data_IF_281712639100
#
_entry.id   IF_281712639100
#
_cell.length_a   1.000
_cell.length_b   1.000
_cell.length_c   1.000
_cell.angle_alpha   90.00
_cell.angle_beta   90.00
_cell.angle_gamma   90.00
#
_symmetry.space_group_name_H-M   'P 1'
#
loop_
_entity.id
_entity.type
_entity.pdbx_description
1 polymer ?
#
# COMPACT_ATOMS: atom_id res chain seq x y z
N UNK A 1 24.31 -57.11 -7.36
CA UNK A 1 23.08 -56.28 -8.18
C UNK A 1 24.31 -55.11 -8.43
N UNK A 2 24.48 -54.54 -9.74
CA UNK A 2 25.21 -53.96 -10.24
C UNK A 2 24.10 -52.43 -9.92
N UNK A 3 24.33 -51.00 -9.70
CA UNK A 3 23.19 -50.11 -8.86
C UNK A 3 23.02 -49.47 -10.87
N UNK A 4 21.83 -49.26 -10.66
CA UNK A 4 20.94 -48.14 -12.12
C UNK A 4 21.82 -47.69 -12.64
N UNK A 5 21.89 -47.27 -13.55
CA UNK A 5 22.61 -45.94 -14.01
C UNK A 5 21.92 -44.89 -13.47
N UNK A 6 22.40 -43.75 -13.13
CA UNK A 6 21.96 -42.18 -13.05
C UNK A 6 20.95 -42.00 -13.75
N UNK A 7 19.43 -41.59 -13.15
CA UNK A 7 19.01 -41.47 -14.64
C UNK A 7 19.62 -39.58 -15.10
N UNK A 8 19.96 -39.94 -16.58
CA UNK A 8 20.34 -38.51 -16.68
C UNK A 8 18.99 -37.55 -17.11
N UNK A 9 18.99 -36.58 -16.11
CA UNK A 9 17.86 -35.26 -16.04
C UNK A 9 18.28 -34.74 -17.41
N UNK A 10 17.86 -34.87 -18.70
CA UNK A 10 17.57 -34.77 -20.02
C UNK A 10 17.49 -33.17 -19.29
N UNK A 11 18.38 -32.12 -19.65
CA UNK A 11 18.10 -30.34 -19.59
C UNK A 11 17.04 -30.05 -19.66
N UNK A 12 15.81 -29.73 -19.08
CA UNK A 12 15.00 -29.12 -19.47
C UNK A 12 15.19 -27.77 -20.55
N UNK A 13 14.01 -28.29 -21.74
CA UNK A 13 13.88 -27.28 -22.96
C UNK A 13 13.37 -26.13 -22.97
N UNK A 14 13.07 -26.07 -21.15
CA UNK A 14 12.12 -24.88 -20.87
C UNK A 14 13.30 -23.80 -20.54
N UNK A 15 14.57 -24.29 -19.91
CA UNK A 15 15.79 -23.01 -19.84
C UNK A 15 16.06 -21.93 -20.58
N UNK A 16 15.94 -22.10 -21.70
CA UNK A 16 16.14 -20.87 -22.99
C UNK A 16 14.61 -20.11 -23.13
N UNK A 17 13.49 -20.62 -23.35
CA UNK A 17 12.46 -20.22 -23.24
C UNK A 17 11.76 -19.23 -21.74
N UNK A 18 12.44 -19.66 -20.82
CA UNK A 18 12.57 -18.76 -19.23
C UNK A 18 13.70 -17.98 -19.53
N UNK A 19 14.60 -18.31 -19.77
CA UNK A 19 15.52 -16.80 -19.78
C UNK A 19 14.96 -15.52 -20.79
N UNK A 20 14.43 -15.82 -21.83
CA UNK A 20 14.08 -14.76 -22.91
C UNK A 20 12.34 -14.50 -22.49
N UNK A 21 11.64 -15.28 -22.01
CA UNK A 21 10.09 -14.78 -21.50
C UNK A 21 9.29 -15.12 -22.62
N UNK A 22 9.58 -16.00 -23.76
CA UNK A 22 9.29 -16.27 -24.82
C UNK A 22 10.17 -17.54 -25.56
N UNK A 23 9.17 -18.23 -26.46
CA UNK A 23 9.31 -19.33 -26.98
C UNK A 23 10.54 -18.69 -28.47
N UNK A 24 11.83 -18.90 -28.54
CA UNK A 24 12.74 -18.74 -29.86
C UNK A 24 12.09 -18.79 -31.00
N UNK A 25 10.76 -19.65 -31.36
CA UNK A 25 10.58 -19.89 -32.70
C UNK A 25 9.56 -18.81 -32.72
N UNK A 26 9.16 -18.07 -31.97
CA UNK A 26 7.75 -17.07 -32.32
C UNK A 26 8.93 -15.80 -32.55
N UNK A 27 10.31 -15.63 -32.26
CA UNK A 27 10.95 -14.81 -32.65
C UNK A 27 11.76 -14.94 -34.10
N UNK A 28 11.54 -16.28 -34.47
CA UNK A 28 11.86 -16.41 -35.96
C UNK A 28 10.69 -16.61 -36.83
N UNK A 29 9.34 -16.76 -36.49
CA UNK A 29 8.45 -16.29 -37.29
C UNK A 29 7.74 -15.33 -37.51
N UNK A 30 8.29 -14.60 -36.45
CA UNK A 30 7.97 -12.80 -36.46
C UNK A 30 9.36 -12.10 -37.61
N UNK A 31 10.35 -12.70 -37.69
CA UNK A 31 11.33 -12.82 -38.43
C UNK A 31 10.99 -12.67 -40.21
N UNK A 32 10.00 -14.31 -40.38
CA UNK A 32 10.15 -14.55 -41.46
C UNK A 32 9.10 -13.73 -41.96
N UNK A 33 8.29 -13.29 -41.20
CA UNK A 33 7.42 -12.38 -41.52
C UNK A 33 7.36 -11.35 -41.81
N UNK A 34 8.54 -10.75 -41.45
CA UNK A 34 8.70 -9.07 -41.37
C UNK A 34 9.78 -9.54 -43.23
N UNK A 35 10.28 -10.28 -43.05
CA UNK A 35 11.46 -10.71 -44.74
C UNK A 35 10.46 -10.81 -45.75
N UNK A 36 9.23 -11.23 -45.22
CA UNK A 36 7.95 -11.43 -46.26
C UNK A 36 7.68 -10.07 -46.84
N UNK A 37 6.80 -9.31 -45.64
CA UNK A 37 7.44 -8.13 -45.83
C UNK A 37 7.86 -7.28 -46.69
N UNK A 38 9.37 -7.21 -46.35
CA UNK A 38 10.17 -6.52 -47.27
C UNK A 38 10.77 -6.94 -48.34
N UNK A 39 10.28 -8.13 -48.72
CA UNK A 39 10.26 -8.72 -49.79
C UNK A 39 9.54 -8.11 -51.04
N UNK A 40 8.31 -8.36 -50.47
CA UNK A 40 7.13 -7.53 -50.86
C UNK A 40 6.98 -6.58 -51.67
N UNK A 41 7.93 -5.73 -50.91
CA UNK A 41 7.97 -4.01 -50.64
C UNK A 41 9.57 -3.79 -51.94
N UNK A 42 10.32 -4.73 -51.91
CA UNK A 42 11.04 -4.44 -53.27
C UNK A 42 10.88 -5.08 -54.08
N UNK A 43 9.96 -6.05 -54.24
CA UNK A 43 9.24 -6.20 -55.65
C UNK A 43 8.66 -5.24 -55.97
N UNK A 44 7.48 -4.21 -55.78
CA UNK A 44 7.08 -3.26 -56.01
C UNK A 44 7.80 -1.86 -55.89
N UNK A 45 8.92 -1.90 -55.28
CA UNK A 45 9.81 -0.59 -55.82
C UNK A 45 10.79 -0.83 -56.99
N UNK A 46 10.86 -2.25 -56.93
CA UNK A 46 11.33 -2.95 -58.43
C UNK A 46 10.23 -2.44 -59.25
N UNK A 47 9.22 -3.00 -59.64
CA UNK A 47 7.85 -2.41 -60.53
C UNK A 47 7.93 -1.09 -60.94
N UNK A 48 8.06 -0.25 -59.67
CA UNK A 48 7.78 0.93 -59.47
C UNK A 48 9.26 2.22 -60.31
N UNK A 49 9.84 1.04 -60.15
CA UNK A 49 11.32 1.76 -60.91
C UNK A 49 11.80 1.71 -62.23
N UNK A 50 11.09 0.35 -62.84
CA UNK A 50 11.29 -0.40 -63.97
C UNK A 50 10.04 0.01 -64.84
N UNK A 51 8.61 0.54 -64.50
CA UNK A 51 8.12 1.14 -65.09
C UNK A 51 8.49 2.88 -65.35
N UNK A 52 8.60 3.63 -64.30
CA UNK A 52 9.63 4.56 -64.60
C UNK A 52 11.15 4.93 -65.57
N UNK A 53 11.69 3.55 -65.38
CA UNK A 53 12.61 3.86 -66.65
C UNK A 53 12.41 3.39 -68.14
N UNK A 54 11.17 2.37 -68.28
CA UNK A 54 10.50 2.24 -69.22
C UNK A 54 9.63 3.58 -69.88
N UNK A 55 9.11 4.17 -69.51
CA UNK A 55 8.62 5.39 -69.48
C UNK A 55 9.65 6.59 -69.87
N UNK A 56 11.03 6.67 -69.16
CA UNK A 56 11.83 7.96 -69.51
C UNK A 56 12.74 7.35 -71.27
N UNK A 57 12.45 6.09 -71.20
CA UNK A 57 12.86 5.42 -72.92
C UNK A 57 12.26 5.49 -73.73
N UNK A 58 10.58 5.82 -73.26
CA UNK A 58 9.65 5.88 -74.20
C UNK A 58 9.38 7.64 -74.83
N UNK A 59 9.69 7.92 -73.83
CA UNK A 59 10.05 9.64 -74.06
C UNK A 59 11.20 10.42 -74.88
N UNK A 60 12.35 9.59 -73.99
CA UNK A 60 13.51 9.95 -75.42
C UNK A 60 13.72 9.18 -76.71
N UNK A 61 12.83 8.16 -76.88
CA UNK A 61 12.81 7.47 -77.66
C UNK A 61 11.61 8.62 -79.08
N UNK A 62 10.46 9.04 -78.27
CA UNK A 62 9.75 10.04 -78.75
C UNK A 62 10.42 11.23 -78.72
N UNK A 63 11.06 12.22 -79.15
CA UNK A 63 11.74 13.32 -79.62
C UNK A 63 12.25 13.07 -81.11
N UNK A 64 11.72 13.84 -81.49
CA UNK A 64 11.68 14.18 -83.21
C UNK A 64 12.73 14.38 -83.77
N UNK A 65 13.53 13.36 -84.24
CA UNK A 65 14.51 13.79 -85.40
C UNK A 65 13.52 14.10 -86.62
N UNK A 66 14.15 15.15 -87.31
CA UNK A 66 13.35 15.72 -88.30
C UNK A 66 14.21 14.82 -89.43
N UNK A 67 13.52 13.94 -90.04
CA UNK A 67 14.23 13.69 -91.18
C UNK A 67 12.64 13.64 -91.81
N UNK A 68 12.78 13.93 -92.99
CA UNK A 68 11.69 13.70 -93.72
C UNK A 68 12.06 12.81 -94.83
N UNK A 69 11.33 11.63 -94.42
CA UNK A 69 11.40 10.67 -95.44
C UNK A 69 9.80 9.68 -95.35
N UNK A 70 9.26 10.07 -96.82
CA UNK A 70 7.97 9.99 -97.51
C UNK A 70 7.72 8.57 -97.64
N UNK A 71 7.72 7.54 -96.94
CA UNK A 71 6.94 6.22 -97.85
C UNK A 71 5.74 5.51 -97.11
N UNK A 72 4.95 5.17 -97.36
CA UNK A 72 3.47 4.61 -97.61
C UNK A 72 3.74 3.54 -96.68
N UNK A 73 2.37 3.27 -96.26
CA UNK A 73 1.49 2.17 -96.01
C UNK A 73 1.89 0.82 -94.77
N UNK A 74 1.56 1.60 -93.77
CA UNK A 74 0.35 0.50 -93.17
C UNK A 74 0.39 1.49 -90.93
N UNK A 75 -0.98 1.50 -91.12
CA UNK A 75 -1.33 2.54 -89.64
C UNK A 75 0.06 2.29 -88.89
N UNK A 76 1.19 3.23 -88.63
CA UNK A 76 2.23 3.53 -87.36
C UNK A 76 1.77 3.26 -86.08
N UNK A 77 0.48 3.52 -85.66
CA UNK A 77 0.15 3.62 -84.34
C UNK A 77 0.29 2.23 -83.65
N UNK A 78 -0.28 1.39 -84.42
CA UNK A 78 -0.64 -0.40 -84.24
C UNK A 78 0.87 -0.61 -83.96
N UNK A 79 1.60 -0.84 -84.67
CA UNK A 79 3.12 -1.31 -84.27
C UNK A 79 4.09 -0.87 -83.65
N UNK A 80 3.92 0.16 -83.41
CA UNK A 80 4.46 1.02 -82.19
C UNK A 80 3.78 1.00 -80.80
N UNK A 81 2.46 0.88 -80.43
CA UNK A 81 1.88 0.50 -79.51
C UNK A 81 1.69 -0.77 -79.10
N UNK A 82 1.90 -2.08 -80.08
CA UNK A 82 2.48 -3.52 -79.80
C UNK A 82 4.06 -3.21 -79.37
N UNK A 83 4.94 -2.62 -79.65
CA UNK A 83 6.24 -3.03 -79.38
C UNK A 83 6.49 -1.99 -78.02
N UNK A 84 5.41 -1.11 -77.45
CA UNK A 84 6.31 -0.72 -76.25
C UNK A 84 4.92 -1.61 -75.47
N UNK A 85 3.70 -2.18 -75.49
CA UNK A 85 2.83 -3.50 -74.87
C UNK A 85 4.07 -4.45 -74.29
N UNK A 86 4.30 -5.13 -75.87
CA UNK A 86 5.11 -6.25 -75.52
C UNK A 86 6.89 -5.98 -74.49
N UNK A 87 7.28 -4.59 -74.32
CA UNK A 87 8.15 -4.10 -73.81
C UNK A 87 7.62 -4.46 -72.31
N UNK A 88 6.70 -3.82 -72.10
CA UNK A 88 5.53 -3.77 -70.11
C UNK A 88 5.50 -5.10 -70.08
N UNK A 89 5.18 -6.10 -70.85
CA UNK A 89 4.77 -7.95 -70.63
C UNK A 89 6.08 -8.61 -70.69
N UNK A 90 7.23 -8.20 -70.92
CA UNK A 90 8.63 -8.88 -70.95
C UNK A 90 8.73 -8.12 -69.03
N UNK A 91 8.96 -7.33 -68.70
CA UNK A 91 9.46 -6.13 -67.69
C UNK A 91 8.32 -6.97 -66.44
N UNK A 92 6.90 -7.37 -66.71
CA UNK A 92 6.01 -7.65 -65.84
C UNK A 92 6.61 -9.24 -65.49
N UNK A 93 6.39 -10.27 -66.65
CA UNK A 93 7.12 -11.49 -66.40
C UNK A 93 8.36 -11.95 -66.23
N UNK A 94 9.47 -11.14 -66.61
CA UNK A 94 10.53 -10.48 -65.57
C UNK A 94 10.51 -10.34 -64.00
N UNK A 95 9.74 -9.61 -63.72
CA UNK A 95 9.54 -9.17 -62.05
C UNK A 95 9.11 -10.62 -61.73
N UNK A 96 7.86 -11.25 -62.06
CA UNK A 96 7.01 -12.25 -61.30
C UNK A 96 7.81 -13.46 -61.42
N UNK A 97 8.99 -13.62 -62.86
CA UNK A 97 9.78 -14.47 -62.46
C UNK A 97 11.17 -14.33 -61.35
N UNK A 98 11.63 -13.09 -61.20
CA UNK A 98 12.66 -12.37 -60.28
C UNK A 98 12.00 -12.69 -58.90
N UNK A 99 10.54 -12.49 -59.02
CA UNK A 99 9.98 -12.51 -57.36
C UNK A 99 9.54 -14.12 -56.77
N UNK A 100 9.54 -14.90 -58.19
CA UNK A 100 9.38 -16.79 -57.80
C UNK A 100 10.57 -17.08 -56.74
N UNK A 101 11.89 -16.63 -57.71
CA UNK A 101 13.40 -16.95 -57.67
C UNK A 101 13.26 -16.52 -56.28
N UNK A 102 13.22 -15.27 -56.11
CA UNK A 102 14.19 -14.51 -54.57
C UNK A 102 12.97 -14.92 -53.80
N UNK A 103 11.46 -15.52 -53.72
CA UNK A 103 10.64 -16.57 -52.32
C UNK A 103 11.22 -17.53 -52.55
N UNK A 104 11.55 -18.37 -53.19
CA UNK A 104 12.22 -19.89 -52.85
C UNK A 104 13.39 -19.76 -52.36
N UNK A 105 14.67 -18.99 -53.07
CA UNK A 105 16.15 -18.79 -51.90
C UNK A 105 15.71 -18.10 -50.69
N UNK A 106 14.41 -17.01 -50.51
CA UNK A 106 14.64 -16.66 -48.93
C UNK A 106 14.06 -17.64 -48.68
N UNK A 107 12.83 -18.42 -48.59
CA UNK A 107 12.43 -19.63 -47.71
C UNK A 107 13.14 -20.36 -47.48
N UNK A 108 14.16 -21.21 -48.47
CA UNK A 108 15.53 -21.86 -48.16
C UNK A 108 16.32 -21.29 -47.35
N UNK A 109 16.43 -20.10 -47.53
CA UNK A 109 17.60 -19.73 -46.58
C UNK A 109 16.96 -19.50 -44.87
N UNK A 110 15.65 -18.67 -44.65
CA UNK A 110 15.44 -18.40 -43.56
C UNK A 110 14.91 -20.01 -43.08
N UNK A 111 14.39 -21.38 -43.22
CA UNK A 111 15.01 -23.28 -43.07
C UNK A 111 15.93 -23.02 -42.43
N UNK A 112 17.05 -22.78 -43.35
CA UNK A 112 18.57 -22.75 -42.77
C UNK A 112 19.00 -22.04 -41.40
N UNK A 113 18.76 -20.60 -41.74
CA UNK A 113 18.78 -20.19 -40.48
C UNK A 113 17.77 -20.39 -39.04
N UNK A 114 16.78 -20.64 -39.51
CA UNK A 114 16.10 -21.28 -38.36
C UNK A 114 16.56 -22.24 -38.46
N UNK A 115 16.91 -23.42 -38.31
CA UNK A 115 17.57 -24.89 -38.24
C UNK A 115 18.82 -24.26 -37.26
N UNK A 116 19.74 -23.72 -38.12
CA UNK A 116 20.67 -22.44 -37.31
C UNK A 116 20.72 -22.22 -36.30
N UNK A 117 19.84 -21.51 -35.93
CA UNK A 117 20.03 -20.37 -34.54
C UNK A 117 19.08 -21.18 -33.76
N UNK A 118 18.29 -22.16 -33.72
CA UNK A 118 16.84 -22.96 -32.70
C UNK A 118 18.93 -24.58 -32.30
N UNK A 119 19.75 -24.31 -33.17
CA UNK A 119 20.95 -25.42 -32.91
C UNK A 119 22.19 -24.49 -32.41
N UNK A 120 22.54 -23.71 -32.40
CA UNK A 120 23.81 -22.69 -32.48
C UNK A 120 23.41 -21.83 -30.84
N UNK A 121 22.70 -20.72 -31.62
CA UNK A 121 21.99 -19.22 -30.80
C UNK A 121 21.65 -19.73 -29.61
N UNK A 122 20.14 -20.56 -29.73
CA UNK A 122 19.46 -21.05 -28.65
C UNK A 122 19.59 -22.16 -28.22
N UNK A 123 20.69 -23.20 -28.16
CA UNK A 123 21.05 -24.40 -27.46
C UNK A 123 21.61 -23.96 -26.56
N UNK A 124 21.68 -24.40 -25.32
CA UNK A 124 22.59 -24.76 -24.27
C UNK A 124 23.18 -25.66 -24.20
N UNK A 125 22.85 -27.02 -24.81
CA UNK A 125 23.40 -28.20 -24.78
C UNK A 125 25.10 -28.02 -26.20
N UNK A 126 25.70 -27.74 -25.54
CA UNK A 126 27.15 -27.66 -26.24
C UNK A 126 27.93 -28.98 -25.99
N UNK A 127 28.32 -29.72 -26.51
CA UNK A 127 28.43 -31.20 -27.24
C UNK A 127 30.28 -31.06 -26.57
N UNK A 128 31.21 -29.60 -25.96
CA UNK A 128 31.90 -29.52 -25.15
C UNK A 128 31.63 -29.38 -23.66
N UNK A 129 30.75 -29.01 -23.04
CA UNK A 129 30.42 -28.71 -21.74
C UNK A 129 28.94 -29.42 -21.44
N UNK A 130 28.87 -30.74 -21.32
CA UNK A 130 27.63 -31.39 -20.72
C UNK A 130 27.25 -30.75 -19.39
N UNK A 131 27.82 -30.36 -18.63
CA UNK A 131 27.95 -29.94 -17.02
C UNK A 131 27.69 -28.07 -16.65
N UNK A 132 27.67 -27.37 -18.03
CA UNK A 132 27.47 -26.17 -18.02
C UNK A 132 26.19 -25.72 -17.56
N UNK A 133 25.02 -26.45 -17.51
CA UNK A 133 23.83 -26.47 -17.58
C UNK A 133 23.73 -26.15 -15.86
N UNK A 134 24.67 -27.08 -14.67
CA UNK A 134 24.28 -26.97 -13.83
C UNK A 134 25.30 -25.85 -13.08
N UNK A 135 25.67 -24.76 -13.92
CA UNK A 135 26.35 -23.47 -13.64
C UNK A 135 25.47 -22.34 -14.07
N UNK A 136 25.00 -22.68 -15.01
CA UNK A 136 23.70 -21.06 -15.64
C UNK A 136 22.61 -21.68 -14.54
N UNK A 137 22.83 -20.75 -13.46
CA UNK A 137 21.58 -20.51 -12.76
C UNK A 137 20.40 -19.67 -13.28
N UNK A 138 19.37 -19.36 -13.33
CA UNK A 138 18.24 -17.98 -13.70
C UNK A 138 18.15 -16.97 -12.38
N UNK A 139 18.01 -16.08 -12.44
CA UNK A 139 18.22 -15.01 -11.34
C UNK A 139 16.73 -15.32 -10.08
N UNK A 140 15.91 -16.28 -11.09
CA UNK A 140 14.74 -16.70 -9.67
C UNK A 140 14.74 -17.86 -9.72
N UNK A 141 15.74 -18.83 -10.03
CA UNK A 141 16.26 -20.23 -9.67
C UNK A 141 17.40 -19.72 -8.46
N UNK A 142 18.22 -18.37 -7.66
CA UNK A 142 18.52 -18.00 -7.15
C UNK A 142 17.98 -18.04 -5.52
N UNK A 143 18.07 -19.18 -5.05
CA UNK A 143 17.71 -19.43 -3.53
C UNK A 143 16.38 -20.50 -3.74
N UNK A 144 16.27 -20.83 -4.85
CA UNK A 144 15.16 -22.01 -4.53
C UNK A 144 16.39 -23.47 -4.90
N UNK A 145 17.35 -23.01 -3.61
CA UNK A 145 18.08 -23.93 -3.86
C UNK A 145 17.57 -25.32 -3.33
N UNK A 146 16.64 -26.61 -3.53
CA UNK A 146 16.10 -27.72 -3.33
C UNK A 146 16.04 -27.84 -1.47
N UNK A 147 15.59 -27.14 -0.64
CA UNK A 147 15.53 -27.32 0.63
C UNK A 147 14.14 -28.39 0.68
N UNK A 148 14.68 -29.43 1.07
CA UNK A 148 14.09 -30.78 0.83
C UNK A 148 12.43 -30.36 1.19
N UNK A 149 10.93 -30.97 0.66
CA UNK A 149 9.80 -30.90 1.48
C UNK A 149 9.51 -30.49 2.72
N UNK A 150 11.10 -31.32 3.58
CA UNK A 150 11.09 -31.39 5.04
C UNK A 150 11.53 -29.90 5.46
N UNK A 151 12.00 -29.06 4.84
CA UNK A 151 12.18 -27.73 5.58
C UNK A 151 11.31 -26.62 5.01
N UNK A 152 10.49 -26.89 3.82
CA UNK A 152 9.50 -26.52 3.39
C UNK A 152 8.23 -26.46 4.39
N UNK A 153 8.24 -27.78 4.44
CA UNK A 153 7.32 -28.18 5.96
C UNK A 153 7.53 -27.10 7.10
N UNK A 154 8.38 -27.42 7.70
CA UNK A 154 9.32 -26.16 8.98
C UNK A 154 8.60 -24.93 8.74
N UNK A 155 8.55 -24.19 7.25
CA UNK A 155 8.41 -23.14 7.34
C UNK A 155 7.26 -22.74 7.05
N UNK A 156 6.43 -23.64 6.86
CA UNK A 156 4.85 -23.54 6.68
C UNK A 156 4.62 -23.64 8.19
N UNK A 157 5.20 -24.64 9.20
CA UNK A 157 4.93 -24.26 10.36
C UNK A 157 5.22 -23.36 10.67
N UNK A 158 6.58 -22.70 10.93
CA UNK A 158 7.27 -21.52 11.41
C UNK A 158 6.08 -20.46 11.03
N UNK A 159 5.44 -20.06 9.68
CA UNK A 159 4.44 -19.49 9.12
C UNK A 159 3.23 -19.37 10.33
N UNK A 160 2.67 -20.53 10.00
CA UNK A 160 1.05 -21.00 10.77
C UNK A 160 1.54 -20.22 12.41
N UNK A 161 2.72 -20.51 12.79
CA UNK A 161 3.44 -20.36 14.21
C UNK A 161 3.07 -18.49 14.62
N UNK A 162 3.85 -18.38 13.60
CA UNK A 162 4.10 -16.56 13.67
C UNK A 162 2.95 -15.96 13.52
N UNK A 163 1.61 -16.59 12.28
CA UNK A 163 0.52 -16.27 12.23
C UNK A 163 -0.69 -16.02 13.31
N UNK A 164 -0.25 -17.21 14.19
CA UNK A 164 -1.10 -17.29 15.91
C UNK A 164 -0.43 -16.46 17.06
N UNK A 165 0.84 -15.94 16.53
CA UNK A 165 1.87 -14.48 17.57
C UNK A 165 0.98 -13.35 17.72
N UNK A 166 1.43 -13.42 15.80
CA UNK A 166 0.30 -11.96 15.48
C UNK A 166 -1.15 -11.71 16.00
N UNK A 167 -2.31 -13.01 15.91
CA UNK A 167 -3.60 -13.08 16.71
C UNK A 167 -3.09 -12.68 17.81
N UNK A 168 -2.43 -13.67 18.12
CA UNK A 168 -2.81 -13.13 19.99
C UNK A 168 -2.00 -11.56 20.02
N UNK A 169 -0.87 -11.22 19.60
CA UNK A 169 -0.40 -9.70 19.93
C UNK A 169 -1.91 -9.10 19.05
N UNK A 170 -2.44 -8.95 18.32
CA UNK A 170 -3.46 -8.32 18.13
C UNK A 170 -4.69 -8.18 18.73
N UNK A 171 -4.83 -9.31 19.85
CA UNK A 171 -5.79 -9.47 20.34
C UNK A 171 -5.62 -8.73 22.18
N UNK A 172 -4.16 -9.02 22.54
CA UNK A 172 -3.53 -7.85 23.64
C UNK A 172 -3.62 -6.40 22.92
N UNK A 173 -3.57 -6.34 21.76
CA UNK A 173 -3.33 -4.99 21.84
C UNK A 173 -5.23 -4.02 22.03
N UNK A 174 -5.85 -4.87 21.24
CA UNK A 174 -6.88 -4.43 21.30
C UNK A 174 -7.89 -3.99 22.71
N UNK A 175 -7.42 -5.61 23.87
CA UNK A 175 -7.70 -4.68 24.83
C UNK A 175 -6.97 -3.61 25.57
N UNK A 176 -5.99 -4.04 25.48
CA UNK A 176 -4.93 -2.89 25.81
C UNK A 176 -5.59 -1.43 25.74
N UNK A 177 -5.98 -0.98 23.94
CA UNK A 177 -6.89 -0.17 23.89
C UNK A 177 -7.93 0.49 24.66
N UNK A 178 -8.48 -0.65 24.81
CA UNK A 178 -9.83 -0.41 25.06
C UNK A 178 -9.22 -0.15 27.18
N UNK A 179 -8.50 -0.69 27.85
CA UNK A 179 -8.13 -0.26 29.11
C UNK A 179 -7.40 1.23 29.01
N UNK A 180 -6.63 1.73 27.96
CA UNK A 180 -6.29 2.72 27.90
C UNK A 180 -7.29 3.83 27.53
N UNK A 181 -8.49 3.59 27.02
CA UNK A 181 -9.33 4.19 26.52
C UNK A 181 -10.43 4.55 28.11
N UNK A 182 -10.31 3.23 28.40
CA UNK A 182 -11.12 3.75 29.91
C UNK A 182 -9.95 4.55 31.20
N UNK A 183 -9.07 4.43 31.40
CA UNK A 183 -7.94 4.71 32.06
C UNK A 183 -8.54 6.24 31.68
N UNK A 184 -7.90 6.83 30.81
CA UNK A 184 -8.09 8.28 29.80
C UNK A 184 -9.35 8.74 30.22
N UNK A 185 -10.38 8.39 30.43
CA UNK A 185 -11.96 9.00 30.81
C UNK A 185 -12.21 9.17 32.46
N UNK A 186 -11.53 7.93 33.51
CA UNK A 186 -11.18 8.01 34.51
C UNK A 186 -10.57 9.51 35.25
N UNK A 187 -9.13 9.05 33.96
CA UNK A 187 -8.11 10.35 34.55
C UNK A 187 -8.79 11.52 34.24
N UNK A 188 -8.95 12.04 33.67
CA UNK A 188 -10.07 13.15 33.09
C UNK A 188 -11.18 13.20 33.83
N UNK A 189 -11.92 12.30 34.39
CA UNK A 189 -13.05 13.02 35.62
C UNK A 189 -12.38 12.97 36.99
N UNK A 190 -11.22 12.33 37.28
CA UNK A 190 -10.21 12.20 38.67
C UNK A 190 -9.96 14.01 38.39
N UNK A 191 -9.20 14.45 37.54
CA UNK A 191 -8.64 15.50 36.64
C UNK A 191 -9.81 16.81 37.16
N UNK A 192 -10.94 16.80 36.60
CA UNK A 192 -12.04 17.59 36.62
C UNK A 192 -12.02 17.57 38.24
N UNK A 193 -12.43 16.56 38.71
CA UNK A 193 -12.67 16.82 40.69
C UNK A 193 -11.73 17.73 41.14
N UNK A 194 -10.42 16.87 40.98
CA UNK A 194 -9.04 18.09 41.99
C UNK A 194 -9.26 19.59 41.46
N UNK A 195 -9.99 19.35 39.75
CA UNK A 195 -10.07 20.91 39.62
C UNK A 195 -11.04 21.93 40.26
N UNK A 196 -12.33 20.96 40.66
CA UNK A 196 -13.50 21.40 41.36
C UNK A 196 -13.03 21.58 43.15
N UNK A 197 -12.17 20.80 43.30
CA UNK A 197 -11.19 20.51 44.69
C UNK A 197 -10.57 21.73 45.12
N UNK A 198 -9.63 22.43 43.90
CA UNK A 198 -8.89 23.11 43.93
C UNK A 198 -9.73 24.61 43.90
N UNK A 199 -10.69 24.61 43.06
CA UNK A 199 -11.50 25.95 43.26
C UNK A 199 -12.54 26.19 44.60
N UNK A 200 -12.22 25.21 45.33
CA UNK A 200 -12.60 25.27 46.82
C UNK A 200 -11.79 25.38 47.78
N UNK A 201 -10.38 25.39 47.37
CA UNK A 201 -9.25 25.72 47.89
C UNK A 201 -9.30 27.18 48.26
N UNK A 202 -10.52 28.09 48.52
CA UNK A 202 -10.59 29.34 48.32
C UNK A 202 -9.79 30.04 50.01
N UNK A 203 -9.25 30.93 49.71
CA UNK A 203 -8.25 31.45 51.16
C UNK A 203 -9.54 32.00 52.29
N UNK A 204 -10.29 31.85 51.94
CA UNK A 204 -11.79 32.02 52.86
C UNK A 204 -11.63 30.79 53.97
N UNK A 205 -11.12 29.63 53.61
CA UNK A 205 -11.56 28.57 54.41
C UNK A 205 -10.60 28.34 55.16
N UNK A 206 -8.99 29.36 54.81
CA UNK A 206 -8.19 29.33 55.81
C UNK A 206 -8.41 30.41 57.00
N UNK A 207 -9.07 31.34 56.93
CA UNK A 207 -9.70 32.14 58.04
C UNK A 207 -10.23 31.31 58.89
N UNK A 208 -11.50 30.16 57.84
CA UNK A 208 -11.92 29.80 59.40
C UNK A 208 -11.71 28.13 59.58
N UNK A 209 -10.31 28.19 59.13
CA UNK A 209 -9.76 27.03 60.18
C UNK A 209 -8.59 28.06 61.34
N UNK A 210 -9.03 29.15 61.37
CA UNK A 210 -8.74 30.01 62.76
C UNK A 210 -9.75 30.04 63.73
N UNK A 211 -10.52 29.92 63.61
CA UNK A 211 -11.90 29.88 64.10
C UNK A 211 -12.41 28.54 65.09
N UNK A 212 -11.69 27.33 65.16
CA UNK A 212 -11.41 26.60 66.38
C UNK A 212 -10.55 27.06 67.61
N UNK A 213 -9.29 27.69 67.10
CA UNK A 213 -8.80 27.88 68.26
C UNK A 213 -9.02 29.39 68.61
N UNK A 214 -10.01 30.62 68.55
CA UNK A 214 -10.39 31.46 69.04
C UNK A 214 -11.44 31.12 69.53
N UNK A 215 -12.64 30.08 68.85
CA UNK A 215 -13.58 29.26 70.07
C UNK A 215 -12.55 28.71 71.12
N UNK A 216 -12.15 28.26 71.27
CA UNK A 216 -10.88 27.36 72.16
C UNK A 216 -10.68 27.96 73.19
N UNK A 217 -10.08 29.55 73.04
CA UNK A 217 -9.41 30.83 73.49
C UNK A 217 -10.64 31.65 74.39
N UNK A 218 -11.70 31.47 73.64
CA UNK A 218 -12.80 31.93 74.16
C UNK A 218 -13.25 31.37 75.40
N UNK A 219 -13.09 30.01 74.94
CA UNK A 219 -14.00 28.91 76.19
C UNK A 219 -12.87 29.19 77.21
N UNK A 220 -11.82 29.07 77.11
CA UNK A 220 -10.39 29.13 78.27
C UNK A 220 -10.90 30.48 79.09
N UNK A 221 -11.54 31.60 78.22
CA UNK A 221 -11.44 32.66 78.90
C UNK A 221 -12.92 32.83 79.62
N UNK A 222 -13.63 32.35 79.20
CA UNK A 222 -14.94 31.92 79.82
C UNK A 222 -14.87 30.77 81.38
N UNK A 223 -14.06 29.93 81.14
CA UNK A 223 -13.80 29.40 82.27
C UNK A 223 -12.92 30.40 83.38
N UNK A 224 -12.24 31.09 82.58
CA UNK A 224 -11.09 31.62 83.36
C UNK A 224 -12.23 33.16 84.32
N UNK A 225 -13.34 33.69 83.75
CA UNK A 225 -14.30 34.38 84.72
C UNK A 225 -14.44 33.64 86.22
N UNK A 226 -14.20 34.43 86.89
CA UNK A 226 -14.05 33.95 88.65
C UNK A 226 -15.68 33.22 88.68
N UNK A 227 -16.39 32.53 89.63
CA UNK A 227 -17.41 32.26 89.80
C UNK A 227 -18.39 33.36 89.84
N UNK A 228 -19.23 33.68 89.48
CA UNK A 228 -19.91 34.58 89.91
C UNK A 228 -20.60 34.41 91.04
N UNK A 229 -20.98 34.20 92.35
CA UNK A 229 -20.95 32.93 92.69
C UNK A 229 -23.12 33.36 92.98
N UNK A 230 -24.07 32.57 92.59
CA UNK A 230 -25.29 32.77 92.39
C UNK A 230 -25.60 33.00 93.81
N UNK A 231 -25.13 32.63 94.79
CA UNK A 231 -25.73 33.26 96.31
C UNK A 231 -25.42 34.76 96.31
N UNK A 232 -24.79 35.45 95.87
CA UNK A 232 -24.97 36.86 95.50
C UNK A 232 -26.07 37.69 94.99
N UNK A 233 -26.30 36.57 93.84
CA UNK A 233 -27.77 37.04 92.88
C UNK A 233 -29.49 36.58 93.96
N UNK A 234 -28.71 35.70 94.24
CA UNK A 234 -30.04 34.98 95.29
C UNK A 234 -30.42 36.23 96.39
N UNK A 235 -29.30 36.33 96.76
CA UNK A 235 -29.37 37.38 97.80
C UNK A 235 -30.11 38.76 97.84
N UNK A 236 -30.30 39.35 96.54
CA UNK A 236 -31.03 40.42 96.19
C UNK A 236 -32.24 40.25 95.50
N UNK A 237 -32.57 38.98 95.29
CA UNK A 237 -34.21 38.58 95.31
C UNK A 237 -35.29 38.45 96.32
N UNK A 238 -36.19 39.37 96.29
CA UNK A 238 -37.43 39.20 97.08
C UNK A 238 -37.77 37.83 97.19
N UNK A 239 -38.21 37.52 98.53
CA UNK A 239 -38.76 36.16 98.69
C UNK A 239 -39.82 35.62 98.26
N UNK A 240 -40.45 34.21 97.50
CA UNK A 240 -41.53 34.30 96.62
C UNK A 240 -42.85 34.28 97.37
N UNK A 241 -44.02 34.77 96.46
CA UNK A 241 -45.13 34.39 96.59
C UNK A 241 -45.72 34.00 95.68
N UNK A 242 -46.49 32.50 95.66
CA UNK A 242 -47.16 32.08 94.05
C UNK A 242 -48.20 32.86 93.74
N UNK A 243 -49.00 32.43 92.81
CA UNK A 243 -49.11 31.17 91.98
C UNK A 243 -49.43 31.37 90.16
N UNK A 244 -48.80 30.55 89.95
CA UNK A 244 -48.98 30.61 87.92
C UNK A 244 -48.80 32.05 87.48
N UNK A 245 -48.55 32.70 87.51
CA UNK A 245 -48.26 33.74 86.34
C UNK A 245 -46.87 33.59 85.76
N UNK A 246 -46.92 33.50 84.20
CA UNK A 246 -45.71 33.40 83.56
C UNK A 246 -44.28 34.52 83.78
N UNK A 247 -43.68 34.01 84.41
CA UNK A 247 -42.58 35.02 84.61
C UNK A 247 -41.45 35.24 83.46
N UNK A 248 -41.99 34.32 82.52
CA UNK A 248 -40.66 34.67 81.09
C UNK A 248 -41.68 35.53 80.12
N UNK A 249 -42.57 36.20 80.64
CA UNK A 249 -43.04 37.17 79.78
C UNK A 249 -42.73 38.25 80.24
N UNK A 250 -42.38 38.55 81.44
CA UNK A 250 -41.74 40.41 81.74
C UNK A 250 -40.68 40.48 80.89
N UNK A 251 -40.37 39.96 80.30
CA UNK A 251 -39.19 40.43 79.16
C UNK A 251 -37.28 39.34 79.88
N UNK A 252 -36.74 40.16 78.67
CA UNK A 252 -35.55 39.21 79.06
C UNK A 252 -34.69 38.90 79.94
N UNK A 253 -35.02 39.60 80.93
CA UNK A 253 -34.59 39.94 82.31
C UNK A 253 -35.31 38.86 82.98
N UNK A 254 -36.78 38.52 83.14
CA UNK A 254 -37.49 37.31 83.22
C UNK A 254 -37.34 36.14 82.96
N UNK A 255 -36.85 35.91 81.96
CA UNK A 255 -36.07 34.30 81.60
C UNK A 255 -35.20 34.25 81.83
N UNK A 256 -34.04 34.84 81.77
CA UNK A 256 -33.26 34.48 82.56
C UNK A 256 -33.06 34.48 84.09
N UNK A 257 -34.23 34.96 84.98
CA UNK A 257 -34.00 34.63 86.08
C UNK A 257 -34.79 33.27 86.16
N UNK A 258 -36.01 32.89 85.32
CA UNK A 258 -36.61 31.88 85.48
C UNK A 258 -35.45 30.90 84.93
N UNK A 259 -34.48 30.86 84.38
CA UNK A 259 -33.65 29.85 83.87
C UNK A 259 -32.30 29.64 84.96
N UNK A 260 -32.24 30.48 85.22
CA UNK A 260 -31.43 29.95 86.39
C UNK A 260 -31.96 29.84 87.46
N UNK A 261 -33.19 29.39 87.78
CA UNK A 261 -34.16 29.08 88.62
C UNK A 261 -34.36 27.78 88.48
N UNK A 262 -34.26 27.70 87.22
CA UNK A 262 -34.92 25.85 86.91
C UNK A 262 -33.31 25.11 87.02
N UNK A 263 -32.09 25.69 86.47
CA UNK A 263 -30.33 25.65 86.60
C UNK A 263 -30.25 25.18 88.51
N UNK A 264 -30.44 25.99 89.38
CA UNK A 264 -30.45 26.03 90.94
C UNK A 264 -31.15 25.15 91.45
N UNK A 265 -32.53 24.57 90.80
CA UNK A 265 -33.45 23.76 91.14
C UNK A 265 -33.09 22.53 90.65
N UNK A 266 -32.45 22.56 90.02
CA UNK A 266 -31.82 20.55 89.42
C UNK A 266 -30.68 20.54 90.24
N UNK A 267 -29.72 21.62 90.56
CA UNK A 267 -28.07 21.49 91.51
C UNK A 267 -28.54 20.99 92.93
N UNK A 268 -29.68 21.38 93.62
CA UNK A 268 -30.52 20.62 94.78
C UNK A 268 -30.98 19.49 94.91
N UNK A 269 -30.84 19.15 93.96
CA UNK A 269 -31.58 17.41 93.57
C UNK A 269 -31.02 16.37 93.26
#
# INVERSE_FOLDING_TARGET
SPAPPPIQVDAPSLLIPEILGFSPQLLLDDLVDAANEVQLQVVEGMDTFLQRWADDRAKSRSQPSNSNSQSSSQNPSDAQQQAEWDATEEVESGIISFQTLLQEHTDIAFDLFEVWTLRNVFSVRHPRHEDLEKYIQLRHHVGVVQEGREREGEAVEGLVESRRKLSAQRALKRTYTLALSQTRTRLARLRALTASYSALDNPALTTQHSIPPQLHALNSSLTDLPDMDAAHFASQLPPSSGPTEEMWEAGETGYLNWAVGQVVGRAEK
#
